data_IF_854059282914
#
_entry.id   IF_854059282914
#
_cell.length_a   1.000
_cell.length_b   1.000
_cell.length_c   1.000
_cell.angle_alpha   90.00
_cell.angle_beta   90.00
_cell.angle_gamma   90.00
#
_symmetry.space_group_name_H-M   'P 1'
#
loop_
_entity.id
_entity.type
_entity.pdbx_description
1 polymer ?
#
# COMPACT_ATOMS: atom_id res chain seq x y z
N UNK A 1 1.89 -2.69 33.23
CA UNK A 1 -0.02 -2.11 33.25
C UNK A 1 -0.27 -1.22 31.84
N UNK A 2 0.85 -0.60 31.53
CA UNK A 2 1.08 -0.69 29.87
C UNK A 2 0.89 -1.87 28.95
N UNK A 3 1.33 -2.79 29.20
CA UNK A 3 1.47 -4.09 28.13
C UNK A 3 0.54 -4.59 28.71
N UNK A 4 0.00 -5.07 29.58
CA UNK A 4 -1.51 -6.05 29.67
C UNK A 4 -2.63 -5.12 28.62
N UNK A 5 -2.94 -3.97 29.12
CA UNK A 5 -4.27 -3.39 28.62
C UNK A 5 -3.81 -3.35 26.88
N UNK A 6 -2.27 -3.17 26.84
CA UNK A 6 -2.17 -3.14 25.02
C UNK A 6 -2.10 -4.57 24.38
N UNK A 7 -2.39 -6.01 25.07
CA UNK A 7 -2.36 -7.20 24.72
C UNK A 7 -4.11 -7.21 24.79
N UNK A 8 -4.45 -6.91 25.91
CA UNK A 8 -6.02 -7.28 25.49
C UNK A 8 -6.78 -6.39 24.57
N UNK A 9 -6.69 -5.06 24.60
CA UNK A 9 -6.21 -4.31 23.39
C UNK A 9 -6.56 -4.82 22.21
N UNK A 10 -5.60 -5.66 21.83
CA UNK A 10 -5.32 -6.19 20.89
C UNK A 10 -6.14 -7.67 20.42
N UNK A 11 -6.24 -8.38 21.65
CA UNK A 11 -7.04 -9.55 22.19
C UNK A 11 -8.65 -8.95 21.62
N UNK A 12 -9.03 -8.56 21.94
CA UNK A 12 -10.09 -7.66 21.39
C UNK A 12 -10.53 -7.24 20.60
N UNK A 13 -9.34 -6.56 19.63
CA UNK A 13 -9.49 -6.32 18.30
C UNK A 13 -9.68 -7.22 17.41
N UNK A 14 -8.81 -8.61 17.92
CA UNK A 14 -8.66 -9.71 16.89
C UNK A 14 -10.32 -10.35 17.32
N UNK A 15 -10.86 -10.23 18.23
CA UNK A 15 -11.93 -11.42 18.65
C UNK A 15 -13.05 -10.60 17.76
N UNK A 16 -13.21 -9.20 17.84
CA UNK A 16 -14.42 -8.39 16.99
C UNK A 16 -14.10 -8.28 15.78
N UNK A 17 -12.88 -8.72 15.01
CA UNK A 17 -12.33 -8.82 13.30
C UNK A 17 -13.14 -10.39 13.13
N UNK A 18 -13.02 -11.28 13.80
CA UNK A 18 -13.43 -12.86 13.46
C UNK A 18 -14.78 -12.80 14.15
N UNK A 19 -15.27 -11.70 14.45
CA UNK A 19 -16.68 -12.23 14.56
C UNK A 19 -17.99 -11.47 13.43
N UNK A 20 -17.26 -10.13 12.92
CA UNK A 20 -17.05 -9.33 11.81
C UNK A 20 -17.02 -10.45 10.72
N UNK A 21 -15.97 -10.91 10.57
CA UNK A 21 -16.09 -11.84 9.25
C UNK A 21 -16.86 -13.33 9.47
N UNK A 22 -16.88 -13.89 10.30
CA UNK A 22 -17.98 -14.90 10.93
C UNK A 22 -19.45 -14.20 10.57
N UNK A 23 -19.96 -12.86 11.11
CA UNK A 23 -21.14 -12.41 10.37
C UNK A 23 -21.48 -12.39 9.18
N UNK A 24 -20.21 -11.70 8.25
CA UNK A 24 -20.17 -11.73 7.15
C UNK A 24 -20.18 -12.97 5.95
N UNK A 25 -19.71 -13.92 6.11
CA UNK A 25 -19.83 -15.26 6.25
C UNK A 25 -21.24 -16.18 6.21
N UNK A 26 -21.76 -16.00 7.43
CA UNK A 26 -23.21 -16.25 7.55
C UNK A 26 -24.29 -15.52 6.59
N UNK A 27 -23.77 -14.55 6.31
CA UNK A 27 -24.31 -13.49 5.52
C UNK A 27 -24.60 -14.00 3.77
N UNK A 28 -23.39 -14.72 3.32
CA UNK A 28 -22.86 -15.16 2.19
C UNK A 28 -22.09 -13.89 1.56
N UNK A 29 -21.68 -13.20 2.21
CA UNK A 29 -20.89 -11.62 1.72
C UNK A 29 -19.49 -12.10 1.94
N UNK A 30 -18.79 -11.98 0.48
CA UNK A 30 -17.63 -12.21 0.42
C UNK A 30 -16.68 -10.93 0.48
N UNK A 31 -16.36 -10.63 1.74
CA UNK A 31 -15.68 -9.52 2.34
C UNK A 31 -15.54 -10.07 3.92
N UNK A 32 -13.77 -9.78 3.96
CA UNK A 32 -13.25 -10.01 5.05
C UNK A 32 -13.22 -8.73 5.83
N UNK A 33 -13.00 -8.75 7.14
CA UNK A 33 -12.77 -7.43 7.90
C UNK A 33 -11.53 -6.59 7.14
N UNK A 34 -10.56 -7.23 6.88
CA UNK A 34 -9.26 -7.02 6.28
C UNK A 34 -9.36 -5.90 4.97
N UNK A 35 -10.37 -6.16 3.78
CA UNK A 35 -10.94 -5.85 3.14
C UNK A 35 -11.32 -4.57 3.19
N UNK A 36 -12.32 -4.09 4.37
CA UNK A 36 -12.61 -2.81 4.97
C UNK A 36 -11.68 -2.09 4.98
N UNK A 37 -10.47 -2.58 5.58
CA UNK A 37 -9.26 -1.61 5.87
C UNK A 37 -8.29 -1.53 4.59
N UNK A 38 -8.16 -2.58 3.73
CA UNK A 38 -7.17 -2.24 2.58
C UNK A 38 -7.96 -1.65 1.50
N UNK A 39 -8.91 -1.51 1.21
CA UNK A 39 -9.88 -1.06 0.26
C UNK A 39 -9.96 0.50 0.55
N UNK A 40 -9.99 1.17 1.39
CA UNK A 40 -10.39 2.13 1.40
C UNK A 40 -9.15 2.89 1.95
N UNK A 41 -7.92 2.38 2.20
CA UNK A 41 -6.66 2.90 1.95
C UNK A 41 -5.86 2.83 0.72
N UNK A 42 -6.29 1.33 0.01
CA UNK A 42 -6.07 1.23 -1.65
C UNK A 42 -6.69 2.81 -2.16
N UNK A 43 -8.00 2.73 -2.36
CA UNK A 43 -8.64 3.66 -2.70
C UNK A 43 -8.21 5.21 -2.34
N UNK A 44 -7.89 5.93 -0.93
CA UNK A 44 -7.11 6.73 -0.53
C UNK A 44 -5.52 7.23 -1.28
N UNK A 45 -5.18 6.02 -1.27
CA UNK A 45 -3.29 6.11 -1.89
C UNK A 45 -3.63 6.73 -3.38
N UNK A 46 -4.26 5.63 -4.10
CA UNK A 46 -5.07 6.18 -5.73
C UNK A 46 -5.48 7.25 -5.94
N UNK A 47 -6.33 7.95 -4.79
CA UNK A 47 -7.11 9.28 -4.69
C UNK A 47 -5.70 10.23 -4.96
N UNK A 48 -4.99 10.17 -3.88
CA UNK A 48 -3.65 11.09 -3.74
C UNK A 48 -2.79 10.88 -4.58
N UNK A 49 -2.55 9.86 -4.97
CA UNK A 49 -1.39 9.61 -6.36
C UNK A 49 -1.80 9.89 -7.35
N UNK A 50 -2.82 10.03 -8.15
CA UNK A 50 -3.23 11.17 -8.96
C UNK A 50 -3.66 12.15 -9.42
N UNK A 51 -3.79 12.80 -8.01
CA UNK A 51 -3.59 14.21 -7.68
C UNK A 51 -2.22 15.00 -8.39
N UNK A 52 -2.71 15.66 -9.19
CA UNK A 52 -1.65 16.83 -9.89
C UNK A 52 -0.45 18.03 -9.31
N UNK A 53 -1.59 18.29 -8.16
CA UNK A 53 -0.96 19.20 -7.26
C UNK A 53 0.11 19.13 -5.89
N UNK A 54 0.45 18.03 -5.87
CA UNK A 54 1.51 17.48 -4.99
C UNK A 54 2.86 17.56 -5.61
N UNK A 55 2.80 18.05 -6.74
CA UNK A 55 3.96 18.66 -7.18
C UNK A 55 4.46 20.14 -6.61
N UNK A 56 3.18 21.24 -6.14
CA UNK A 56 3.03 22.36 -5.97
C UNK A 56 3.78 22.45 -4.31
N UNK A 57 3.59 21.35 -3.51
CA UNK A 57 3.61 20.84 -1.96
C UNK A 57 4.68 20.97 -1.23
N UNK A 58 6.21 20.10 -2.17
CA UNK A 58 6.96 19.38 -1.43
C UNK A 58 6.74 18.24 -1.03
N UNK A 59 6.02 17.36 -1.45
CA UNK A 59 5.71 16.04 -1.46
C UNK A 59 6.82 15.11 -1.58
N UNK A 60 8.14 15.08 -1.70
CA UNK A 60 9.47 14.80 -1.78
C UNK A 60 10.20 15.61 -1.61
N UNK A 61 11.17 15.61 0.15
CA UNK A 61 11.70 16.42 0.68
C UNK A 61 12.86 16.81 -0.14
N UNK A 62 13.26 17.93 -0.39
CA UNK A 62 14.01 18.54 -1.01
C UNK A 62 15.63 18.26 -0.11
N UNK A 63 15.73 17.73 0.40
CA UNK A 63 16.88 16.99 0.88
C UNK A 63 17.18 15.47 -0.26
N UNK A 64 16.23 15.12 -1.26
CA UNK A 64 17.24 14.29 -2.07
C UNK A 64 17.81 14.64 -2.69
N UNK A 65 18.01 16.40 -3.05
CA UNK A 65 18.62 16.66 -4.11
C UNK A 65 20.25 16.91 -3.55
N UNK A 66 20.25 16.77 -2.26
CA UNK A 66 21.65 16.47 -1.98
C UNK A 66 22.17 15.59 -1.17
N UNK A 67 21.44 14.39 -1.62
CA UNK A 67 21.86 12.50 -1.85
C UNK A 67 23.02 12.45 -2.92
N UNK A 68 24.08 11.75 -1.58
CA UNK A 68 25.64 10.88 -2.11
C UNK A 68 25.04 10.27 -3.25
N UNK A 69 25.72 9.90 -4.54
CA UNK A 69 25.60 9.07 -5.48
C UNK A 69 25.40 7.80 -5.13
N UNK A 70 26.22 7.36 -4.34
CA UNK A 70 25.58 5.66 -3.65
C UNK A 70 24.20 5.81 -2.78
N UNK A 71 24.09 6.79 -1.98
CA UNK A 71 22.51 7.08 -1.32
C UNK A 71 21.58 7.13 -2.09
N UNK A 72 21.44 7.77 -3.73
CA UNK A 72 20.66 7.41 -4.49
C UNK A 72 20.60 6.32 -4.88
N UNK A 73 21.53 5.43 -5.49
CA UNK A 73 21.39 4.24 -6.16
C UNK A 73 20.91 2.96 -5.15
N UNK A 74 21.03 3.10 -3.33
CA UNK A 74 20.12 2.63 -3.02
C UNK A 74 19.10 3.09 -2.36
N UNK A 75 18.45 4.16 -3.08
CA UNK A 75 16.79 4.61 -2.83
C UNK A 75 16.48 4.00 -3.80
N UNK A 76 16.90 4.30 -5.26
CA UNK A 76 16.43 3.54 -6.81
C UNK A 76 16.08 2.60 -6.56
N UNK A 77 17.20 1.53 -5.93
CA UNK A 77 16.99 -0.18 -5.78
C UNK A 77 15.59 -0.51 -4.65
N UNK A 78 15.70 0.25 -3.61
CA UNK A 78 14.77 0.13 -2.88
C UNK A 78 13.14 0.70 -3.49
N UNK A 79 13.01 1.49 -4.28
CA UNK A 79 12.29 1.62 -5.19
C UNK A 79 11.91 0.87 -6.07
N UNK A 80 12.69 -0.03 -6.87
CA UNK A 80 12.35 -1.35 -8.18
C UNK A 80 11.83 -1.97 -7.25
N UNK A 81 12.65 -2.65 -6.01
CA UNK A 81 11.69 -4.06 -5.22
C UNK A 81 10.66 -3.49 -4.63
N UNK A 82 10.07 -2.42 -4.20
CA UNK A 82 8.98 -1.74 -4.04
C UNK A 82 7.73 -2.15 -5.49
N UNK A 83 8.10 -1.55 -6.50
CA UNK A 83 7.66 -2.32 -7.54
C UNK A 83 7.69 -3.40 -8.03
N UNK A 84 8.39 -4.12 -8.24
CA UNK A 84 8.26 -5.49 -8.27
C UNK A 84 6.95 -6.14 -7.14
N UNK A 85 7.19 -6.03 -6.18
CA UNK A 85 6.56 -6.13 -5.21
C UNK A 85 5.15 -5.55 -5.34
N UNK A 86 4.77 -4.47 -5.63
CA UNK A 86 3.32 -4.13 -6.06
C UNK A 86 2.80 -4.82 -7.53
N UNK A 87 4.34 -5.22 -8.20
CA UNK A 87 3.59 -6.00 -9.59
C UNK A 87 3.21 -7.31 -9.25
N UNK A 88 4.23 -8.12 -8.18
CA UNK A 88 3.62 -9.50 -7.41
C UNK A 88 2.13 -9.25 -6.93
N UNK A 89 2.15 -8.01 -6.46
CA UNK A 89 0.36 -8.28 -5.95
C UNK A 89 -1.04 -7.55 -6.78
N UNK A 90 -0.19 -7.35 -7.75
CA UNK A 90 -1.14 -7.25 -8.90
C UNK A 90 -1.90 -8.43 -9.68
N UNK A 91 -0.23 -9.13 -9.93
CA UNK A 91 -0.44 -10.25 -10.79
C UNK A 91 -1.16 -11.85 -9.69
N UNK A 92 -0.88 -11.71 -8.52
CA UNK A 92 -1.71 -12.76 -7.60
C UNK A 92 -3.07 -12.02 -7.69
N UNK A 93 -3.07 -10.97 -7.22
CA UNK A 93 -4.84 -10.34 -7.40
C UNK A 93 -5.67 -10.23 -9.04
N UNK A 94 -4.83 -10.30 -9.73
CA UNK A 94 -5.57 -10.86 -11.22
C UNK A 94 -5.83 -12.45 -11.72
N UNK A 95 -4.30 -13.02 -11.18
CA UNK A 95 -4.70 -14.68 -11.63
C UNK A 95 -5.67 -15.44 -10.71
N UNK A 96 -5.75 -15.17 -9.25
CA UNK A 96 -6.71 -15.26 -8.83
C UNK A 96 -8.04 -14.53 -7.62
N UNK A 97 -9.18 -14.00 -8.44
CA UNK A 97 -9.85 -12.55 -8.09
C UNK A 97 -10.56 -13.15 -6.99
N UNK A 98 -11.21 -14.29 -6.73
CA UNK A 98 -11.92 -15.24 -6.18
C UNK A 98 -11.81 -16.04 -5.03
N UNK A 99 -10.39 -16.51 -5.05
CA UNK A 99 -9.75 -18.00 -4.98
C UNK A 99 -9.73 -17.55 -2.98
N UNK A 100 -10.24 -16.92 -2.77
CA UNK A 100 -11.02 -17.28 -1.04
C UNK A 100 -12.22 -17.16 -0.91
N UNK A 101 -13.37 -17.06 -1.86
CA UNK A 101 -14.34 -17.39 -2.15
C UNK A 101 -13.95 -19.36 -1.18
N UNK A 102 -13.20 -19.57 -1.69
CA UNK A 102 -12.98 -21.57 -1.16
C UNK A 102 -12.90 -21.89 0.55
N UNK A 103 -13.05 -20.49 1.29
CA UNK A 103 -12.98 -21.05 3.04
C UNK A 103 -11.94 -20.91 3.64
N UNK A 104 -10.67 -20.66 2.82
CA UNK A 104 -9.28 -20.41 3.82
C UNK A 104 -9.73 -18.83 4.59
N UNK A 105 -10.25 -19.43 5.65
CA UNK A 105 -10.25 -18.22 6.68
C UNK A 105 -8.86 -17.51 6.76
N UNK A 106 -9.08 -16.21 6.87
CA UNK A 106 -8.43 -15.25 7.49
C UNK A 106 -6.71 -14.97 6.15
N UNK A 107 -7.09 -15.17 4.96
CA UNK A 107 -6.64 -14.68 3.76
C UNK A 107 -7.15 -13.04 2.29
N UNK A 108 -6.57 -12.40 2.29
CA UNK A 108 -7.35 -11.05 2.02
C UNK A 108 -7.59 -11.72 0.91
N UNK A 109 -8.60 -11.27 0.08
CA UNK A 109 -9.27 -11.34 -1.27
C UNK A 109 -8.71 -10.72 -2.08
N UNK A 110 -8.49 -11.54 -3.64
CA UNK A 110 -7.35 -11.66 -4.45
C UNK A 110 -7.83 -9.98 -5.16
N UNK A 111 -9.08 -9.18 -5.10
CA UNK A 111 -9.45 -8.24 -5.64
C UNK A 111 -8.43 -7.32 -4.46
N UNK A 112 -9.04 -7.44 -3.31
CA UNK A 112 -8.35 -6.32 -2.74
C UNK A 112 -6.32 -6.48 -2.65
N UNK A 113 -5.54 -7.19 -2.72
CA UNK A 113 -4.48 -7.35 -2.62
C UNK A 113 -4.29 -6.83 -4.34
N UNK A 114 -5.01 -6.95 -5.51
CA UNK A 114 -5.10 -6.38 -6.75
C UNK A 114 -4.94 -5.05 -6.52
N UNK A 115 -5.80 -3.90 -5.78
CA UNK A 115 -6.04 -2.77 -5.72
C UNK A 115 -4.96 -2.24 -4.64
N UNK A 116 -4.11 -2.91 -3.54
CA UNK A 116 -3.44 -2.74 -2.58
C UNK A 116 -2.19 -2.57 -3.57
N UNK A 117 -1.81 -3.47 -4.30
CA UNK A 117 -1.20 -3.43 -5.63
C UNK A 117 -0.57 -2.23 -6.45
N UNK A 118 -1.92 -1.78 -6.94
CA UNK A 118 -1.97 -1.06 -7.70
C UNK A 118 -1.93 0.20 -7.07
N UNK A 119 -2.17 0.56 -5.58
CA UNK A 119 -2.50 1.79 -5.04
C UNK A 119 -0.62 1.76 -5.00
N UNK A 120 0.45 0.66 -4.12
CA UNK A 120 1.38 0.63 -3.76
C UNK A 120 2.39 1.44 -5.72
N UNK A 121 1.68 0.41 -6.45
CA UNK A 121 2.50 0.72 -7.68
C UNK A 121 2.49 2.18 -8.21
N UNK A 122 1.45 2.45 -8.32
CA UNK A 122 1.25 4.25 -8.94
C UNK A 122 1.61 5.00 -7.84
N UNK A 123 1.98 4.95 -5.94
CA UNK A 123 2.98 5.58 -5.10
C UNK A 123 4.46 5.94 -5.68
N UNK A 124 4.51 4.38 -5.79
CA UNK A 124 5.88 4.38 -5.94
C UNK A 124 6.98 4.51 -6.85
N UNK A 125 5.52 4.79 -8.73
CA UNK A 125 6.14 5.06 -9.82
C UNK A 125 5.95 6.94 -9.84
N UNK A 126 5.48 7.45 -8.76
CA UNK A 126 5.26 8.80 -8.47
C UNK A 126 6.18 9.19 -7.64
N UNK A 127 6.41 8.56 -7.07
CA UNK A 127 7.47 8.99 -5.85
C UNK A 127 9.10 9.01 -6.71
N UNK A 128 9.29 7.99 -7.67
CA UNK A 128 10.05 8.00 -8.32
C UNK A 128 10.60 8.78 -9.09
N UNK A 129 9.24 9.43 -10.01
CA UNK A 129 9.34 10.27 -11.46
C UNK A 129 9.40 11.81 -10.11
N UNK A 130 9.00 11.46 -9.71
CA UNK A 130 9.36 13.18 -8.81
C UNK A 130 10.38 13.24 -8.00
N UNK A 131 11.12 11.91 -7.62
CA UNK A 131 12.59 12.61 -6.72
C UNK A 131 13.62 12.65 -8.33
N UNK A 132 13.32 11.83 -9.60
CA UNK A 132 14.10 12.05 -10.55
C UNK A 132 13.96 13.55 -10.79
N UNK A 133 12.85 13.98 -10.93
CA UNK A 133 12.39 15.24 -11.87
C UNK A 133 13.47 16.21 -11.08
N UNK A 134 12.88 16.45 -9.63
CA UNK A 134 13.57 17.39 -9.00
C UNK A 134 15.23 17.64 -8.85
N UNK A 135 15.65 16.17 -9.06
CA UNK A 135 17.24 15.93 -8.98
C UNK A 135 17.46 16.69 -10.69
N UNK A 136 17.26 16.20 -11.50
CA UNK A 136 17.42 16.80 -12.96
C UNK A 136 17.51 17.86 -13.13
N UNK A 137 16.23 18.88 -12.35
CA UNK A 137 16.06 20.25 -12.31
C UNK A 137 16.92 20.86 -11.58
N UNK A 138 17.45 20.42 -10.47
CA UNK A 138 18.87 20.94 -9.61
C UNK A 138 20.07 20.85 -10.46
N UNK A 139 20.43 19.78 -11.20
CA UNK A 139 21.67 19.56 -11.86
C UNK A 139 21.41 20.17 -13.27
N UNK A 140 20.27 20.65 -13.89
CA UNK A 140 20.52 22.15 -14.93
C UNK A 140 20.52 23.30 -14.54
N UNK A 141 20.10 23.87 -13.00
CA UNK A 141 20.15 24.98 -12.41
C UNK A 141 21.26 25.32 -11.62
N UNK A 142 22.80 24.83 -11.79
CA UNK A 142 23.92 24.58 -11.30
C UNK A 142 24.76 24.44 -12.39
#
# INVERSE_FOLDING_TARGET
MFYVKSLLTIFVLVAVSLMIDHFFEAFNIPIVTMDLIFFPLSAFLIYFSVKPNLLKNGFVADNLIYYSRPRLCLSLVTLLLFLAFASVLIYIGFDDPLLLLDGHKGKLHGYSLFFLGVAIFLLFSRFGYLALYKRYKAKKRA
#
